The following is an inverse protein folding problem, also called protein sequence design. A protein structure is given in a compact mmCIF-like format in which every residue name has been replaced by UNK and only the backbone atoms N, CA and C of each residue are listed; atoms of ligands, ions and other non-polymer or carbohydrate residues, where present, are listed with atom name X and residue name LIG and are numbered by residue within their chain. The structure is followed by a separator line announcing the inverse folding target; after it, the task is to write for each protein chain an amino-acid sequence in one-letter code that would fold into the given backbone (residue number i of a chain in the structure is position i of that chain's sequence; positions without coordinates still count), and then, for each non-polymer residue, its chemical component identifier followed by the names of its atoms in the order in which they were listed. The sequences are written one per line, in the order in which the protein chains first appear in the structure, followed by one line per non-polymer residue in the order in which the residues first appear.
data_IF_809408865276
#
_entry.id   IF_809408865276
#
_cell.length_a   1.000
_cell.length_b   1.000
_cell.length_c   1.000
_cell.angle_alpha   90.00
_cell.angle_beta   90.00
_cell.angle_gamma   90.00
#
_symmetry.space_group_name_H-M   'P 1'
#
loop_
_entity.id
_entity.type
_entity.pdbx_description
1 polymer ?
#
# COMPACT_ATOMS: atom_id res chain seq x y z
N UNK A 1 -9.00 -2.73 -14.78
CA UNK A 1 -8.84 -4.05 -15.24
C UNK A 1 -7.56 -4.18 -14.76
N UNK A 2 -7.03 -5.67 -14.23
CA UNK A 2 -5.26 -5.59 -14.00
C UNK A 2 -4.86 -5.63 -15.03
N UNK A 3 -5.08 -6.30 -16.44
CA UNK A 3 -4.08 -6.17 -17.52
C UNK A 3 -4.19 -4.60 -17.87
N UNK A 4 -4.30 -3.67 -17.17
CA UNK A 4 -4.00 -2.26 -17.53
C UNK A 4 -3.30 -1.64 -16.72
N UNK A 5 -2.81 -2.34 -15.54
CA UNK A 5 -2.01 -1.52 -14.65
C UNK A 5 -0.84 -1.13 -14.89
N UNK A 6 0.02 -0.09 -14.93
CA UNK A 6 1.31 0.38 -15.50
C UNK A 6 2.33 0.24 -14.09
N UNK A 7 2.11 -0.18 -12.98
CA UNK A 7 3.28 -0.66 -11.59
C UNK A 7 1.98 -1.54 -11.03
N UNK A 8 2.86 -1.83 -9.55
CA UNK A 8 2.93 -2.58 -9.13
C UNK A 8 3.79 -1.51 -7.68
N UNK A 9 3.50 -1.05 -6.61
CA UNK A 9 3.96 -0.23 -5.60
C UNK A 9 3.78 -1.48 -4.38
N UNK A 10 4.98 -1.86 -3.56
CA UNK A 10 4.84 -2.60 -2.55
C UNK A 10 5.51 -1.84 -1.44
N UNK A 11 4.92 -1.26 -0.30
CA UNK A 11 5.56 -0.82 0.71
C UNK A 11 5.95 -1.02 1.69
N UNK A 12 6.02 -2.91 1.98
CA UNK A 12 6.96 -3.60 2.53
C UNK A 12 6.74 -5.18 2.67
N UNK A 13 7.03 -6.12 3.09
CA UNK A 13 6.89 -7.48 2.58
C UNK A 13 6.26 -8.41 3.80
N UNK A 14 5.53 -7.86 4.58
CA UNK A 14 4.71 -8.85 5.48
C UNK A 14 3.45 -9.87 4.61
N UNK A 15 3.19 -10.79 4.81
CA UNK A 15 2.49 -11.50 3.53
C UNK A 15 0.93 -11.14 3.40
N UNK A 16 0.34 -10.24 4.13
CA UNK A 16 -0.46 -9.89 4.09
C UNK A 16 -0.81 -8.87 2.85
N UNK A 17 0.52 -7.80 2.79
CA UNK A 17 0.60 -7.71 1.54
C UNK A 17 1.47 -8.08 0.54
N UNK A 18 1.22 -9.04 0.55
CA UNK A 18 1.77 -10.07 -0.56
C UNK A 18 0.81 -11.00 -1.43
N UNK A 19 -0.17 -11.41 -0.43
CA UNK A 19 -1.00 -12.71 -0.40
C UNK A 19 -1.73 -12.69 -1.94
N UNK A 20 -2.17 -11.53 -2.63
CA UNK A 20 -2.68 -11.13 -4.10
C UNK A 20 -1.39 -11.10 -4.96
N UNK A 21 0.03 -10.92 -4.80
CA UNK A 21 1.17 -10.79 -5.41
C UNK A 21 0.97 -11.89 -7.16
N UNK A 22 0.66 -12.93 -6.47
CA UNK A 22 -0.13 -13.77 -7.76
C UNK A 22 -0.83 -13.76 -8.40
N UNK A 23 -2.03 -13.53 -7.55
CA UNK A 23 -3.14 -12.89 -8.62
C UNK A 23 -2.85 -11.43 -9.65
N UNK A 24 -2.03 -10.45 -8.62
CA UNK A 24 -1.90 -9.39 -9.73
C UNK A 24 -0.87 -9.70 -10.84
N UNK A 25 -0.18 -10.68 -10.55
CA UNK A 25 1.11 -11.15 -11.80
C UNK A 25 0.18 -11.49 -12.71
N UNK A 26 -0.61 -13.09 -12.44
CA UNK A 26 -1.00 -13.59 -13.59
C UNK A 26 -2.34 -12.81 -14.32
N UNK A 27 -3.38 -12.16 -13.67
CA UNK A 27 -4.21 -11.08 -14.34
C UNK A 27 -3.82 -10.26 -15.03
N UNK A 28 -2.57 -10.11 -14.44
CA UNK A 28 -1.83 -8.60 -15.44
C UNK A 28 -1.52 -9.30 -16.70
N UNK A 29 -0.68 -10.47 -16.50
CA UNK A 29 -0.78 -11.39 -17.82
C UNK A 29 -1.91 -11.51 -18.71
N UNK A 30 -2.59 -12.46 -18.77
CA UNK A 30 -3.92 -12.83 -18.78
C UNK A 30 -4.62 -12.15 -19.34
N UNK A 31 -4.84 -10.89 -18.79
CA UNK A 31 -5.69 -10.22 -19.20
C UNK A 31 -5.27 -9.25 -20.16
N UNK A 32 -3.85 -9.07 -20.10
CA UNK A 32 -3.64 -7.68 -21.18
C UNK A 32 -3.68 -7.85 -22.80
N UNK A 33 -4.35 -7.11 -23.24
CA UNK A 33 -5.07 -7.25 -24.71
C UNK A 33 -3.26 -7.47 -25.75
N UNK A 34 -2.01 -6.75 -25.40
CA UNK A 34 -1.27 -7.21 -25.71
C UNK A 34 0.16 -7.53 -24.55
N UNK A 35 0.86 -8.05 -24.72
CA UNK A 35 1.94 -8.64 -23.74
C UNK A 35 2.65 -7.36 -23.32
N UNK A 36 2.68 -6.90 -22.08
CA UNK A 36 2.92 -5.91 -21.09
C UNK A 36 3.72 -5.96 -20.13
N UNK A 37 4.89 -5.69 -19.80
CA UNK A 37 5.83 -5.67 -19.00
C UNK A 37 5.40 -5.05 -17.64
N UNK A 38 4.96 -5.93 -16.39
CA UNK A 38 4.60 -5.19 -14.88
C UNK A 38 5.64 -4.56 -14.52
N UNK A 39 5.87 -3.55 -13.86
CA UNK A 39 7.16 -3.38 -13.06
C UNK A 39 5.83 -2.94 -12.04
N UNK A 40 7.28 -3.72 -11.09
CA UNK A 40 7.15 -4.12 -9.67
C UNK A 40 8.00 -2.76 -8.62
N UNK A 41 7.77 -1.65 -7.88
CA UNK A 41 8.86 -1.03 -6.89
C UNK A 41 8.26 -1.63 -5.93
N UNK A 42 9.73 -2.11 -5.21
CA UNK A 42 9.76 -2.24 -3.43
C UNK A 42 10.43 -2.34 -2.68
N UNK A 43 10.68 -2.40 -1.44
CA UNK A 43 12.24 -2.31 -0.63
C UNK A 43 12.76 -3.56 -1.12
N UNK A 44 14.33 -3.92 -0.61
CA UNK A 44 15.14 -4.52 -0.49
C UNK A 44 14.70 -6.06 -0.87
N UNK A 45 14.61 -6.79 -1.53
CA UNK A 45 14.33 -8.44 -1.31
C UNK A 45 13.19 -8.32 -2.27
N UNK A 46 12.35 -7.79 -2.89
CA UNK A 46 11.01 -7.77 -3.46
C UNK A 46 11.48 -8.71 -4.46
N UNK A 47 12.65 -8.68 -5.06
CA UNK A 47 13.22 -9.41 -6.46
C UNK A 47 12.90 -10.91 -6.15
N UNK A 48 13.43 -11.20 -4.73
CA UNK A 48 13.59 -12.69 -4.54
C UNK A 48 11.75 -13.50 -4.04
N UNK A 49 11.28 -12.13 -3.55
CA UNK A 49 9.44 -12.72 -3.65
C UNK A 49 9.19 -12.72 -4.85
N UNK A 50 9.04 -12.01 -5.89
CA UNK A 50 8.69 -12.37 -7.17
C UNK A 50 9.15 -13.02 -8.06
N UNK A 51 10.57 -13.52 -7.81
CA UNK A 51 10.95 -14.87 -8.71
C UNK A 51 10.53 -15.84 -7.56
N UNK A 52 10.42 -15.72 -6.38
CA UNK A 52 9.78 -17.37 -5.75
C UNK A 52 8.23 -17.81 -6.03
N UNK A 53 7.59 -16.45 -6.56
CA UNK A 53 6.15 -16.50 -6.85
C UNK A 53 5.92 -17.03 -8.35
N UNK A 54 6.62 -15.86 -9.08
CA UNK A 54 7.10 -16.84 -10.48
C UNK A 54 7.56 -18.52 -10.74
N UNK A 55 8.18 -18.90 -9.53
CA UNK A 55 8.19 -20.16 -9.85
C UNK A 55 7.50 -21.24 -9.02
N UNK A 56 6.10 -20.96 -8.03
CA UNK A 56 5.22 -21.16 -7.87
C UNK A 56 4.27 -21.47 -8.69
N UNK A 57 4.25 -20.43 -9.83
CA UNK A 57 3.06 -20.70 -11.04
C UNK A 57 4.15 -21.05 -12.29
N UNK A 58 4.97 -21.23 -12.27
CA UNK A 58 5.79 -22.21 -13.27
C UNK A 58 4.57 -23.19 -13.92
N UNK A 59 4.18 -23.92 -13.39
CA UNK A 59 2.74 -25.47 -14.07
C UNK A 59 1.66 -24.37 -14.58
N UNK A 60 1.20 -23.30 -13.99
CA UNK A 60 0.02 -23.05 -14.57
C UNK A 60 0.59 -21.79 -15.74
N UNK A 61 1.98 -21.57 -15.61
CA UNK A 61 2.45 -21.12 -17.06
C UNK A 61 2.87 -22.17 -18.08
N UNK A 62 3.36 -22.85 -17.94
CA UNK A 62 3.42 -23.81 -18.67
C UNK A 62 2.15 -23.92 -19.41
N UNK A 63 0.76 -24.62 -18.46
CA UNK A 63 -0.36 -24.98 -19.04
C UNK A 63 -0.87 -24.24 -20.23
N UNK A 64 -0.86 -22.77 -19.66
CA UNK A 64 -1.45 -21.55 -20.91
C UNK A 64 -0.53 -21.26 -21.81
N UNK A 65 0.48 -21.58 -21.84
CA UNK A 65 1.68 -21.57 -23.12
C UNK A 65 1.02 -22.72 -23.87
N UNK A 66 1.05 -23.52 -23.42
CA UNK A 66 0.64 -24.93 -24.18
C UNK A 66 -0.56 -24.79 -24.74
N UNK A 67 -1.69 -24.46 -24.11
CA UNK A 67 -2.74 -23.61 -24.92
C UNK A 67 -3.24 -23.46 -25.92
N UNK A 68 -2.65 -21.74 -25.54
CA UNK A 68 -2.88 -20.39 -26.13
C UNK A 68 -1.94 -20.38 -26.85
N UNK A 69 -2.45 -20.15 -28.09
CA UNK A 69 -1.30 -19.92 -29.27
C UNK A 69 -0.78 -18.18 -29.46
N UNK A 70 -1.86 -17.83 -28.69
CA UNK A 70 -1.44 -15.95 -28.50
C UNK A 70 -0.91 -15.61 -27.47
N UNK A 71 -0.04 -16.85 -26.56
CA UNK A 71 0.68 -16.16 -25.57
C UNK A 71 2.23 -17.13 -25.98
N UNK A 72 2.69 -15.87 -26.13
CA UNK A 72 4.32 -16.59 -27.03
C UNK A 72 5.52 -16.70 -25.35
N UNK A 73 5.33 -16.01 -24.63
CA UNK A 73 5.98 -16.61 -23.19
C UNK A 73 5.13 -15.56 -21.89
N UNK A 74 5.59 -16.23 -20.66
CA UNK A 74 5.18 -16.17 -19.69
C UNK A 74 4.81 -14.86 -18.75
N UNK A 75 4.60 -14.57 -17.96
CA UNK A 75 4.64 -13.08 -17.78
C UNK A 75 5.78 -12.08 -17.58
N UNK A 76 5.82 -11.57 -18.03
CA UNK A 76 7.28 -10.09 -18.55
C UNK A 76 6.80 -9.25 -16.72
N UNK A 77 8.22 -9.16 -16.10
CA UNK A 77 7.86 -8.80 -14.88
C UNK A 77 9.36 -8.11 -14.79
N UNK A 78 9.47 -6.38 -14.17
CA UNK A 78 10.47 -5.91 -14.18
C UNK A 78 10.31 -5.33 -12.90
N UNK A 79 11.31 -6.07 -11.91
CA UNK A 79 11.54 -5.46 -10.14
C UNK A 79 12.21 -4.51 -10.40
N UNK A 80 11.64 -3.12 -9.77
CA UNK A 80 12.92 -2.13 -9.44
C UNK A 80 13.12 -1.95 -7.76
N UNK A 81 13.90 -2.77 -6.93
CA UNK A 81 14.30 -2.00 -5.47
C UNK A 81 14.45 -0.74 -5.43
N UNK A 82 13.53 -0.51 -4.29
CA UNK A 82 13.58 1.37 -4.07
C UNK A 82 14.04 1.14 -2.35
N UNK A 83 14.66 2.68 -2.38
CA UNK A 83 15.04 3.05 -1.11
C UNK A 83 14.62 4.38 -0.50
N UNK A 84 14.19 4.47 1.02
CA UNK A 84 14.13 6.00 0.97
C UNK A 84 14.97 7.15 0.44
N UNK A 85 14.16 8.12 -0.42
CA UNK A 85 15.35 9.05 -0.84
C UNK A 85 15.09 9.00 -2.64
N UNK A 86 14.86 7.82 -2.92
CA UNK A 86 14.47 7.20 -4.39
C UNK A 86 13.65 7.85 -5.05
N UNK A 87 13.58 8.63 -6.50
CA UNK A 87 12.61 9.47 -7.16
C UNK A 87 12.63 8.67 -8.51
N UNK A 88 11.52 8.67 -9.30
CA UNK A 88 11.14 8.28 -10.31
C UNK A 88 9.85 8.36 -10.87
N UNK A 89 9.53 7.86 -12.16
CA UNK A 89 7.77 8.04 -12.76
C UNK A 89 7.67 6.85 -13.29
N UNK A 90 6.10 7.16 -13.31
CA UNK A 90 4.90 5.99 -13.93
C UNK A 90 4.12 6.80 -14.90
N UNK A 91 5.14 6.67 -16.26
CA UNK A 91 3.82 7.65 -16.94
C UNK A 91 4.45 9.34 -16.79
N UNK A 92 2.77 9.84 -16.36
CA UNK A 92 3.20 11.10 -16.02
C UNK A 92 3.35 11.25 -14.47
N UNK A 93 2.97 10.14 -13.86
CA UNK A 93 3.14 10.66 -12.28
C UNK A 93 4.55 10.44 -11.79
N UNK A 94 4.89 11.64 -11.10
CA UNK A 94 6.36 11.55 -10.54
C UNK A 94 5.63 10.66 -8.96
N UNK A 95 7.05 9.63 -8.40
CA UNK A 95 6.83 9.24 -7.25
C UNK A 95 8.03 8.79 -6.98
N UNK A 96 7.84 10.30 -5.11
CA UNK A 96 9.01 9.61 -4.27
C UNK A 96 8.61 8.89 -3.26
N UNK A 97 9.96 8.44 -3.18
CA UNK A 97 10.09 7.24 -1.67
C UNK A 97 10.23 7.71 -0.60
N UNK A 98 9.52 7.31 0.57
CA UNK A 98 9.73 7.95 2.01
C UNK A 98 10.15 7.16 2.69
N UNK A 99 10.78 7.48 3.93
CA UNK A 99 11.15 6.33 5.33
C UNK A 99 9.79 6.04 6.17
N UNK A 100 9.78 5.01 6.41
CA UNK A 100 8.38 4.82 7.43
C UNK A 100 9.35 3.66 8.44
N UNK A 101 8.11 3.37 9.64
CA UNK A 101 9.20 2.94 10.79
C UNK A 101 8.20 2.31 11.26
N UNK A 102 8.24 0.77 10.70
CA UNK A 102 7.40 -0.39 11.12
C UNK A 102 8.43 -1.80 11.68
N UNK A 103 9.11 -1.35 12.39
CA UNK A 103 10.27 -2.03 13.05
C UNK A 103 9.81 -3.00 14.04
N UNK A 104 9.73 -4.29 13.61
CA UNK A 104 11.11 -5.12 13.32
C UNK A 104 11.19 -5.49 12.03
N UNK A 105 10.19 -5.08 10.74
CA UNK A 105 9.83 -4.68 9.58
C UNK A 105 11.17 -4.10 9.12
N UNK A 106 11.75 -4.54 8.26
CA UNK A 106 12.85 -3.81 7.61
C UNK A 106 13.75 -4.63 6.59
N UNK A 107 13.68 -3.45 5.40
CA UNK A 107 13.29 -2.67 5.30
C UNK A 107 11.88 -1.87 4.77
N UNK A 108 11.48 -0.63 5.38
CA UNK A 108 9.43 -0.53 4.70
C UNK A 108 9.99 0.58 4.04
N UNK A 109 8.89 1.08 3.30
CA UNK A 109 8.69 2.62 2.28
C UNK A 109 7.27 3.37 2.27
N UNK A 110 7.57 4.24 2.18
CA UNK A 110 6.00 4.76 1.66
C UNK A 110 6.12 5.53 0.61
N UNK A 111 4.91 5.96 -0.41
CA UNK A 111 5.17 6.57 -1.49
C UNK A 111 4.28 7.74 -1.79
N UNK A 112 5.02 8.97 -2.15
CA UNK A 112 4.45 9.68 -2.65
C UNK A 112 3.91 10.02 -4.02
N UNK A 113 3.03 10.06 -4.50
CA UNK A 113 2.79 10.27 -6.31
C UNK A 113 2.21 11.50 -6.21
N UNK A 114 2.40 12.21 -7.71
CA UNK A 114 1.88 13.53 -8.22
C UNK A 114 1.98 13.48 -9.45
N UNK A 115 0.77 13.61 -9.78
CA UNK A 115 0.41 13.90 -11.28
C UNK A 115 0.71 15.30 -12.14
N UNK A 116 1.24 16.37 -11.22
CA UNK A 116 1.53 18.14 -11.52
C UNK A 116 0.38 18.67 -10.96
N UNK A 117 -0.63 18.49 -10.75
CA UNK A 117 -1.96 18.91 -9.87
C UNK A 117 -2.25 18.37 -8.69
N UNK A 118 -2.41 17.36 -8.16
CA UNK A 118 -2.49 16.72 -7.16
C UNK A 118 -1.69 15.66 -6.81
N UNK A 119 -1.32 15.15 -5.49
CA UNK A 119 -0.53 14.64 -4.74
C UNK A 119 -0.92 13.69 -3.73
N UNK A 120 -0.52 12.58 -3.77
CA UNK A 120 -1.60 11.00 -2.93
C UNK A 120 0.05 10.37 -2.30
N UNK A 121 0.09 10.37 -0.30
CA UNK A 121 0.84 9.72 0.23
C UNK A 121 0.10 8.61 0.44
N UNK A 122 0.92 7.72 -0.06
CA UNK A 122 0.60 5.66 0.14
C UNK A 122 1.27 5.82 1.88
N UNK A 123 0.49 5.53 3.11
CA UNK A 123 1.75 5.30 4.16
C UNK A 123 2.51 4.50 4.23
N UNK A 124 1.00 3.22 3.91
CA UNK A 124 1.61 1.77 4.71
C UNK A 124 1.79 1.32 6.24
N UNK A 125 1.75 0.57 6.19
CA UNK A 125 2.00 0.66 7.75
C UNK A 125 3.27 1.19 8.64
N UNK A 126 2.78 1.40 9.64
CA UNK A 126 4.02 1.94 10.05
C UNK A 126 3.54 3.27 11.31
N UNK A 127 4.18 3.39 12.18
CA UNK A 127 3.97 4.24 13.33
C UNK A 127 4.52 5.83 12.71
N UNK A 128 4.21 7.01 13.46
CA UNK A 128 4.21 8.47 13.10
C UNK A 128 5.78 8.40 12.99
N UNK A 129 6.61 9.12 12.32
CA UNK A 129 8.03 9.39 12.14
C UNK A 129 8.11 10.62 10.89
N UNK A 130 9.77 11.27 11.31
CA UNK A 130 10.27 11.88 10.29
C UNK A 130 9.38 12.09 8.98
N UNK A 131 10.66 10.66 8.45
CA UNK A 131 10.35 10.56 6.88
C UNK A 131 9.20 10.80 6.43
N UNK A 132 7.82 9.44 6.89
CA UNK A 132 6.61 9.74 6.48
C UNK A 132 6.03 11.26 6.70
N UNK A 133 6.28 12.03 7.72
CA UNK A 133 5.69 13.32 8.11
C UNK A 133 6.19 14.20 6.87
N UNK A 134 7.18 14.29 6.61
CA UNK A 134 8.33 14.83 5.14
C UNK A 134 7.63 14.69 3.83
N UNK A 135 7.34 12.99 3.43
CA UNK A 135 6.50 12.56 2.49
C UNK A 135 5.27 13.56 2.21
N UNK A 136 4.52 13.32 3.70
CA UNK A 136 2.99 13.94 4.06
C UNK A 136 2.52 15.49 3.62
N UNK A 137 4.04 16.44 3.98
CA UNK A 137 3.78 17.98 3.47
C UNK A 137 3.29 18.52 2.57
N UNK A 138 1.91 19.39 2.46
CA UNK A 138 1.16 19.68 1.39
C UNK A 138 0.97 18.88 0.68
N UNK A 139 0.78 17.76 0.95
CA UNK A 139 -0.11 16.22 -0.21
C UNK A 139 -2.02 16.93 0.08
N UNK A 140 -1.93 16.21 -0.61
CA UNK A 140 -3.96 16.24 -1.44
C UNK A 140 -4.36 15.41 -0.58
N UNK A 141 -3.66 14.18 -0.64
CA UNK A 141 -4.15 12.95 0.38
C UNK A 141 -3.32 12.25 1.06
N UNK A 142 -3.48 11.83 2.53
CA UNK A 142 -3.02 10.84 2.98
C UNK A 142 -3.73 9.54 3.39
N UNK A 143 -3.19 7.98 2.47
CA UNK A 143 -4.04 6.85 2.83
C UNK A 143 -3.00 6.36 3.90
N UNK A 144 -3.53 6.05 4.93
CA UNK A 144 -2.68 5.55 5.69
C UNK A 144 -3.70 3.91 6.63
N UNK A 145 -2.98 3.50 7.09
CA UNK A 145 -3.45 1.74 7.64
C UNK A 145 -3.32 2.13 9.04
N UNK A 146 -4.56 1.87 9.78
CA UNK A 146 -4.63 2.12 11.52
C UNK A 146 -4.99 0.46 12.08
N UNK A 147 -5.00 1.29 13.70
CA UNK A 147 -5.77 0.09 14.45
C UNK A 147 -6.32 1.27 15.44
N UNK A 148 -7.37 0.47 16.44
CA UNK A 148 -7.85 0.65 17.46
C UNK A 148 -7.47 -0.09 18.20
N UNK A 149 -6.22 0.82 19.26
CA UNK A 149 -5.13 0.55 20.50
C UNK A 149 -6.64 -0.21 21.29
N UNK A 150 -7.69 0.69 22.18
CA UNK A 150 -8.46 0.35 23.08
C UNK A 150 -8.98 -0.60 22.60
N UNK A 151 -9.22 -1.20 21.30
CA UNK A 151 -10.01 -2.34 21.07
C UNK A 151 -8.60 -3.67 21.13
N UNK A 152 -7.69 -3.21 20.27
CA UNK A 152 -6.62 -4.11 20.64
C UNK A 152 -6.67 -4.83 21.95
N UNK A 153 -6.26 -3.88 22.95
CA UNK A 153 -5.54 -3.70 24.18
C UNK A 153 -6.74 -5.27 25.40
N UNK A 154 -7.91 -4.86 24.37
CA UNK A 154 -9.14 -5.98 25.33
C UNK A 154 -8.90 -7.62 24.40
N UNK A 155 -7.78 -7.69 23.51
CA UNK A 155 -7.73 -8.87 23.27
C UNK A 155 -6.62 -9.76 24.15
N UNK A 156 -7.19 -11.04 24.54
CA UNK A 156 -5.90 -11.76 25.57
C UNK A 156 -4.99 -12.17 24.77
N UNK A 157 -4.40 -11.89 23.66
CA UNK A 157 -3.26 -11.98 22.88
C UNK A 157 -1.83 -11.70 22.86
N UNK A 158 -0.59 -11.91 23.36
CA UNK A 158 0.44 -10.97 23.50
C UNK A 158 0.73 -10.90 22.05
N UNK A 159 0.74 -11.66 21.27
CA UNK A 159 0.92 -11.58 19.67
C UNK A 159 -0.17 -10.37 19.10
N UNK A 160 -1.40 -10.11 19.42
CA UNK A 160 -2.25 -8.97 18.98
C UNK A 160 -1.80 -7.66 19.22
N UNK A 161 -1.39 -7.80 20.57
CA UNK A 161 -1.14 -6.27 21.35
C UNK A 161 0.20 -6.08 20.99
N UNK A 162 0.99 -6.67 20.67
CA UNK A 162 2.51 -6.25 19.82
C UNK A 162 2.61 -5.69 18.63
N UNK A 163 1.11 -5.84 18.04
CA UNK A 163 0.88 -5.05 16.64
C UNK A 163 1.34 -3.33 17.03
N UNK A 164 0.51 -3.14 18.48
CA UNK A 164 0.47 -1.24 19.00
C UNK A 164 2.18 -1.02 18.91
N UNK A 165 2.81 -1.76 19.35
CA UNK A 165 4.39 -1.25 18.77
C UNK A 165 4.62 -0.67 17.76
N UNK A 166 4.19 -1.06 16.38
CA UNK A 166 4.57 -0.52 15.09
C UNK A 166 3.49 -0.35 14.20
N UNK A 167 2.18 -0.04 14.58
CA UNK A 167 1.21 0.62 13.56
C UNK A 167 0.55 1.78 14.12
N UNK A 168 0.02 2.68 13.81
CA UNK A 168 -0.58 3.76 13.70
C UNK A 168 -1.77 4.03 14.36
N UNK A 169 -2.42 4.38 15.26
CA UNK A 169 -3.96 4.34 15.79
C UNK A 169 -4.32 5.66 14.82
N UNK A 170 -5.98 5.51 14.97
CA UNK A 170 -6.85 6.52 14.40
C UNK A 170 -5.64 7.96 14.74
N UNK A 171 -5.83 8.22 15.52
CA UNK A 171 -5.55 9.31 16.33
C UNK A 171 -3.97 9.99 15.99
N UNK A 172 -2.96 8.66 15.72
CA UNK A 172 -1.53 9.07 15.26
C UNK A 172 -1.75 9.49 13.26
N UNK A 173 -2.79 8.48 13.03
CA UNK A 173 -2.36 9.01 11.84
C UNK A 173 -3.59 10.71 11.27
N UNK A 174 -4.19 10.87 12.07
CA UNK A 174 -5.09 12.16 12.23
C UNK A 174 -3.86 13.63 12.31
N UNK A 175 -2.96 12.82 13.38
CA UNK A 175 -2.20 14.35 14.24
C UNK A 175 -1.11 14.14 12.67
N UNK A 176 -0.48 13.02 12.31
CA UNK A 176 0.29 13.13 10.97
C UNK A 176 -0.40 14.25 9.95
N UNK A 177 -1.66 13.84 9.59
CA UNK A 177 -2.04 14.23 8.58
C UNK A 177 -2.43 15.98 8.68
N UNK A 178 -2.68 16.37 10.45
CA UNK A 178 -2.62 17.76 10.75
C UNK A 178 -1.66 18.43 10.65
N UNK A 179 -0.70 17.79 11.29
CA UNK A 179 1.12 18.55 10.82
C UNK A 179 1.61 18.97 9.93
N UNK A 180 1.07 17.94 8.65
CA UNK A 180 1.75 18.28 7.54
C UNK A 180 0.79 18.57 6.45
N UNK A 181 -0.46 19.46 6.82
CA UNK A 181 -1.08 19.84 6.12
C UNK A 181 -2.00 19.52 5.23
N UNK A 182 -2.23 18.05 5.45
CA UNK A 182 -2.87 17.34 4.34
C UNK A 182 -4.49 17.97 4.18
N UNK A 183 -5.15 17.65 3.02
CA UNK A 183 -6.81 17.91 2.65
C UNK A 183 -7.22 16.81 2.91
N UNK A 184 -7.36 15.66 2.29
CA UNK A 184 -8.11 14.66 3.10
C UNK A 184 -7.20 13.35 3.70
N UNK A 185 -7.88 13.06 4.51
CA UNK A 185 -7.28 11.75 5.29
C UNK A 185 -8.22 10.88 5.03
N UNK A 186 -6.95 9.09 4.31
CA UNK A 186 -7.96 7.69 3.77
C UNK A 186 -7.42 7.13 5.38
N UNK A 187 -8.39 6.28 5.65
CA UNK A 187 -8.04 5.72 6.59
C UNK A 187 -8.44 4.26 6.02
N UNK A 188 -7.61 2.41 6.30
CA UNK A 188 -7.36 1.86 5.71
C UNK A 188 -6.91 0.35 6.43
N UNK A 189 -6.93 -0.53 5.96
CA UNK A 189 -6.43 -1.52 7.02
C UNK A 189 -6.86 -1.63 8.09
N UNK A 190 -7.71 -1.92 8.61
CA UNK A 190 -8.29 -1.82 9.65
C UNK A 190 -8.60 -2.72 10.85
N UNK A 191 -7.10 -2.55 11.48
CA UNK A 191 -7.68 -3.65 13.07
C UNK A 191 -7.79 -2.90 14.23
N UNK A 192 -8.96 -4.07 14.72
CA UNK A 192 -9.60 -4.72 14.48
C UNK A 192 -10.74 -4.04 13.18
N UNK A 193 -11.29 -5.30 12.11
CA UNK A 193 -12.27 -4.68 11.58
C UNK A 193 -13.55 -4.14 11.84
N UNK A 194 -13.72 -3.03 11.06
CA UNK A 194 -14.85 -2.23 11.94
C UNK A 194 -16.08 -2.53 11.64
N UNK A 195 -16.70 -3.30 12.96
CA UNK A 195 -17.88 -3.36 13.17
C UNK A 195 -18.94 -2.97 12.38
N UNK A 196 -20.18 -3.77 11.94
CA UNK A 196 -21.37 -2.79 11.44
C UNK A 196 -21.74 -2.06 12.23
N UNK A 197 -21.59 -0.54 11.64
CA UNK A 197 -22.33 0.64 12.07
C UNK A 197 -21.91 1.43 13.26
N UNK A 198 -20.20 0.72 13.05
CA UNK A 198 -19.46 1.39 14.28
C UNK A 198 -18.43 2.32 13.30
N UNK A 199 -18.95 2.80 12.09
CA UNK A 199 -17.97 3.73 10.88
C UNK A 199 -17.81 5.48 11.66
N UNK A 200 -18.87 5.34 12.25
CA UNK A 200 -18.52 7.13 13.07
C UNK A 200 -18.65 6.71 14.23
N UNK A 201 -17.57 5.86 15.48
CA UNK A 201 -16.68 5.76 15.86
C UNK A 201 -15.34 6.42 15.49
N UNK A 202 -15.14 5.19 14.76
CA UNK A 202 -13.92 5.78 13.78
C UNK A 202 -13.18 7.03 13.30
N UNK A 203 -14.67 7.51 12.70
CA UNK A 203 -14.26 8.91 12.44
C UNK A 203 -14.37 10.07 12.92
N UNK A 204 -15.15 9.83 14.39
CA UNK A 204 -14.67 10.58 15.72
C UNK A 204 -13.81 10.52 16.33
N UNK A 205 -12.66 9.43 16.02
CA UNK A 205 -11.22 9.40 16.59
C UNK A 205 -10.71 10.40 15.73
N UNK A 206 -10.74 9.91 14.73
CA UNK A 206 -9.73 11.30 14.18
C UNK A 206 -10.48 12.73 13.42
N UNK A 207 -11.45 12.81 13.66
CA UNK A 207 -12.04 14.34 13.76
C UNK A 207 -11.69 14.93 15.17
N UNK A 208 -11.32 14.27 16.00
CA UNK A 208 -10.65 14.74 17.04
C UNK A 208 -9.24 15.77 17.19
N UNK A 209 -8.69 14.93 16.19
CA UNK A 209 -7.19 15.51 15.62
C UNK A 209 -7.38 16.27 13.96
N UNK A 210 -8.45 15.86 13.26
CA UNK A 210 -7.92 16.35 12.04
C UNK A 210 -9.11 16.98 11.55
N UNK A 211 -9.12 18.49 11.28
CA UNK A 211 -10.36 18.93 10.54
C UNK A 211 -10.74 18.97 9.23
N UNK A 212 -9.72 18.36 8.09
CA UNK A 212 -10.29 18.01 6.50
C UNK A 212 -11.03 17.03 6.31
N UNK A 213 -10.93 16.72 5.60
CA UNK A 213 -12.01 15.05 5.00
C UNK A 213 -11.57 13.93 5.53
N UNK A 214 -12.31 13.22 6.48
CA UNK A 214 -11.82 12.10 6.86
C UNK A 214 -12.91 11.30 6.16
N UNK A 215 -12.20 10.31 5.21
CA UNK A 215 -12.44 9.06 4.75
C UNK A 215 -12.55 7.43 5.29
N UNK A 216 -13.37 6.56 5.18
CA UNK A 216 -13.18 5.15 5.75
C UNK A 216 -13.00 4.47 4.02
N UNK A 217 -11.91 4.47 3.80
CA UNK A 217 -11.87 3.37 2.68
C UNK A 217 -11.65 2.12 2.88
N UNK A 218 -13.26 1.55 1.95
CA UNK A 218 -13.59 -0.22 1.87
C UNK A 218 -12.80 0.04 0.54
N UNK A 219 -13.15 -1.12 0.30
CA UNK A 219 -12.87 -1.89 -0.92
C UNK A 219 -13.53 -0.80 -2.52
N UNK A 220 -12.84 -0.53 -3.39
CA UNK A 220 -13.54 -0.10 -4.30
C UNK A 220 -13.98 1.43 -3.98
N UNK A 221 -13.64 1.84 -2.76
CA UNK A 221 -13.76 3.50 -2.41
C UNK A 221 -12.96 4.53 -2.96
N UNK A 222 -13.86 5.41 -3.97
CA UNK A 222 -12.90 6.24 -4.76
C UNK A 222 -13.14 7.56 -3.94
N UNK A 223 -12.07 8.33 -4.15
CA UNK A 223 -11.73 9.75 -3.47
C UNK A 223 -11.69 10.62 -4.36
N UNK A 224 -12.33 12.07 -4.94
CA UNK A 224 -11.84 12.75 -5.90
C UNK A 224 -10.92 14.11 -4.90
N UNK A 225 -10.24 14.15 -5.69
CA UNK A 225 -8.75 14.97 -5.13
C UNK A 225 -9.24 16.96 -6.01
#
# INVERSE_FOLDING_TARGET
MPGMLSALLITHLHSDHLTDLNDVITMHWVMSPVQQTLRIYGPPRTAEIVTATLAALAPDIQYRLDHHNDLTSGPQIEVVEVVPGDEFTIGAVSVKVGATDHRPVEPTVAFRLDDGTHSVVLGGDGIPCDGLHELCLGADAYVQTVIRDDLVKLVPSQRFQDILDYHSTVEQAAQTATRAGVTTLVLTHYVPAIAPGAEDEWRALAAAHFSGNIVLGDDLTSVEL
#
